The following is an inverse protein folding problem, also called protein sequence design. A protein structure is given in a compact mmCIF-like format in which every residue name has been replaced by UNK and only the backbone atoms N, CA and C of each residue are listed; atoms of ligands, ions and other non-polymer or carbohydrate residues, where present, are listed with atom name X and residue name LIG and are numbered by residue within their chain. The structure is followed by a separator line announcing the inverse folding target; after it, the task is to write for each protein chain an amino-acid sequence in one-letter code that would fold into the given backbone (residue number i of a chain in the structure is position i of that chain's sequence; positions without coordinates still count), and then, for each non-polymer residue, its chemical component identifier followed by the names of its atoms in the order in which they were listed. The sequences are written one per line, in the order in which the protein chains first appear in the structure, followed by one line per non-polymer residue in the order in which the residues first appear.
data_IF_969286971276
#
_entry.id   IF_969286971276
#
_cell.length_a   1.000
_cell.length_b   1.000
_cell.length_c   1.000
_cell.angle_alpha   90.00
_cell.angle_beta   90.00
_cell.angle_gamma   90.00
#
_symmetry.space_group_name_H-M   'P 1'
#
loop_
_entity.id
_entity.type
_entity.pdbx_description
1 polymer ?
#
# COMPACT_ATOMS: atom_id res chain seq x y z
N UNK A 1 -1.22 -1.83 -8.92
CA UNK A 1 -1.13 -0.37 -9.69
C UNK A 1 -0.21 0.43 -8.03
N UNK A 2 0.25 1.01 -9.10
CA UNK A 2 1.44 1.93 -8.09
C UNK A 2 1.91 3.14 -8.45
N UNK A 3 1.76 4.38 -7.27
CA UNK A 3 1.75 5.72 -7.45
C UNK A 3 2.69 6.26 -6.05
N UNK A 4 2.62 7.52 -6.43
CA UNK A 4 3.93 8.14 -5.71
C UNK A 4 3.30 8.76 -4.54
N UNK A 5 3.29 9.03 -3.14
CA UNK A 5 3.10 9.74 -2.23
C UNK A 5 3.98 10.11 -1.37
N UNK A 6 4.34 11.88 -1.48
CA UNK A 6 5.09 12.36 -0.97
C UNK A 6 6.33 11.75 -1.29
N UNK A 7 7.27 11.11 -0.54
CA UNK A 7 8.95 10.66 -0.60
C UNK A 7 8.77 8.92 -0.23
N UNK A 8 7.17 8.52 -0.14
CA UNK A 8 6.82 7.42 -0.46
C UNK A 8 6.51 6.93 -1.59
N UNK A 9 6.38 5.53 -2.30
CA UNK A 9 6.30 5.12 -3.09
C UNK A 9 4.74 3.79 -2.96
N UNK A 10 3.24 3.85 -3.47
CA UNK A 10 2.76 2.89 -3.04
C UNK A 10 2.56 2.09 -4.17
N UNK A 11 1.97 0.68 -4.36
CA UNK A 11 2.03 -0.44 -4.65
C UNK A 11 1.18 -1.29 -4.02
N UNK A 12 0.17 -1.15 -4.54
CA UNK A 12 -1.25 -1.76 -4.62
C UNK A 12 -2.01 -3.18 -5.59
N UNK A 13 -0.99 -4.65 -4.71
CA UNK A 13 -1.54 -5.59 -5.77
C UNK A 13 -2.55 -6.90 -5.24
N UNK A 14 -4.01 -6.21 -5.57
CA UNK A 14 -4.65 -7.08 -5.10
C UNK A 14 -4.56 -8.37 -5.38
N UNK A 15 -5.12 -9.85 -4.51
CA UNK A 15 -4.46 -11.01 -4.91
C UNK A 15 -5.83 -11.61 -5.10
N UNK A 16 -6.18 -12.33 -6.37
CA UNK A 16 -7.83 -13.04 -6.19
C UNK A 16 -7.21 -14.44 -5.52
N UNK A 17 -8.56 -14.27 -4.26
CA UNK A 17 -8.50 -15.65 -3.34
C UNK A 17 -10.04 -15.92 -3.58
N UNK A 18 -10.39 -17.17 -4.33
CA UNK A 18 -11.44 -17.34 -4.29
C UNK A 18 -12.72 -16.39 -5.36
N UNK A 19 -13.32 -16.34 -4.72
CA UNK A 19 -13.99 -15.27 -5.81
C UNK A 19 -14.17 -14.11 -5.03
N UNK A 20 -13.36 -13.81 -4.65
CA UNK A 20 -12.56 -12.53 -3.48
C UNK A 20 -11.46 -11.68 -4.41
N UNK A 21 -11.16 -10.54 -4.27
CA UNK A 21 -9.98 -9.89 -4.39
C UNK A 21 -9.74 -8.99 -3.06
N UNK A 22 -8.16 -9.98 -2.13
CA UNK A 22 -7.80 -9.87 -1.30
C UNK A 22 -6.72 -8.85 -1.31
N UNK A 23 -7.08 -7.41 -0.78
CA UNK A 23 -6.32 -6.30 -1.13
C UNK A 23 -5.04 -6.77 0.00
N UNK A 24 -4.02 -5.79 -1.29
CA UNK A 24 -2.60 -6.40 -0.74
C UNK A 24 -1.96 -5.10 -1.00
N UNK A 25 -0.93 -4.09 -0.11
CA UNK A 25 -0.62 -3.09 -0.26
C UNK A 25 1.37 -3.32 0.09
N UNK A 26 2.27 -2.34 -0.94
CA UNK A 26 3.32 -2.36 -0.54
C UNK A 26 3.85 -0.79 -0.26
N UNK A 27 4.68 -0.33 0.81
CA UNK A 27 4.63 1.16 0.92
C UNK A 27 6.26 1.08 0.84
N UNK A 28 6.93 1.41 -0.29
CA UNK A 28 8.96 1.84 -0.10
C UNK A 28 8.66 3.34 -0.31
N UNK A 29 9.66 3.44 0.43
CA UNK A 29 10.51 4.60 0.50
C UNK A 29 12.41 4.18 0.11
N UNK A 30 13.13 5.28 -0.45
CA UNK A 30 14.16 4.89 -1.06
C UNK A 30 15.04 5.62 0.68
N UNK A 31 16.49 5.34 0.52
CA UNK A 31 17.29 6.10 1.67
C UNK A 31 16.92 8.14 1.05
N UNK A 32 17.50 8.54 1.90
CA UNK A 32 17.47 10.08 2.64
C UNK A 32 18.85 10.10 3.34
N UNK A 33 18.81 12.08 3.31
CA UNK A 33 20.18 12.29 3.94
C UNK A 33 19.82 12.37 5.40
N UNK A 34 18.82 12.06 5.77
CA UNK A 34 18.81 11.59 7.18
C UNK A 34 18.33 10.53 7.84
N UNK A 35 18.02 9.52 7.16
CA UNK A 35 17.54 8.20 7.35
C UNK A 35 18.66 7.35 6.06
N UNK A 36 19.21 6.43 6.45
CA UNK A 36 20.46 5.53 6.58
C UNK A 36 19.57 3.90 5.87
N UNK A 37 18.67 4.23 4.91
CA UNK A 37 18.16 2.81 4.40
C UNK A 37 16.86 2.63 3.33
N UNK A 38 16.48 1.86 2.79
CA UNK A 38 15.58 1.33 2.52
C UNK A 38 14.24 1.29 3.70
N UNK A 39 13.15 1.48 3.56
CA UNK A 39 12.15 1.55 4.38
C UNK A 39 10.80 0.73 3.27
N UNK A 40 10.72 -0.44 3.76
CA UNK A 40 9.27 -1.37 2.60
C UNK A 40 8.34 -1.54 3.96
N UNK A 41 7.45 -1.76 3.81
CA UNK A 41 6.09 -1.93 4.63
C UNK A 41 5.54 -2.51 3.94
N UNK A 42 4.59 -4.27 3.80
CA UNK A 42 3.60 -4.68 3.14
C UNK A 42 2.37 -5.31 4.28
N UNK A 43 1.36 -4.64 3.85
CA UNK A 43 0.07 -4.20 4.26
C UNK A 43 -1.00 -5.71 3.40
N UNK A 44 -1.43 -7.04 4.39
CA UNK A 44 -2.59 -7.72 3.47
C UNK A 44 -3.35 -7.87 4.90
N UNK A 45 -3.45 -7.18 5.94
CA UNK A 45 -4.74 -7.15 6.69
C UNK A 45 -6.00 -5.94 6.19
N UNK A 46 -5.95 -5.72 4.95
CA UNK A 46 -7.04 -4.84 4.59
C UNK A 46 -8.64 -4.86 4.39
N UNK A 47 -8.70 -5.87 4.09
CA UNK A 47 -9.81 -6.82 3.63
C UNK A 47 -9.98 -7.60 2.31
N UNK A 48 -11.29 -8.07 1.92
CA UNK A 48 -11.88 -8.62 1.06
C UNK A 48 -12.60 -8.02 0.24
N UNK A 49 -12.77 -8.06 -1.25
CA UNK A 49 -13.14 -6.72 -1.79
C UNK A 49 -14.19 -8.18 -3.10
N UNK A 50 -15.45 -7.69 -3.82
CA UNK A 50 -15.81 -8.20 -5.17
C UNK A 50 -15.15 -8.14 -6.27
N UNK A 51 -14.66 -6.82 -6.18
CA UNK A 51 -13.62 -5.97 -7.60
C UNK A 51 -12.52 -6.17 -7.10
N UNK A 52 -11.72 -6.30 -8.36
CA UNK A 52 -9.93 -5.55 -7.87
C UNK A 52 -9.82 -4.53 -7.85
N UNK A 53 -10.77 -3.79 -8.73
CA UNK A 53 -10.66 -2.31 -8.30
C UNK A 53 -10.91 -1.50 -6.83
N UNK A 54 -12.19 -2.41 -6.30
CA UNK A 54 -12.52 -2.16 -5.14
C UNK A 54 -10.91 -2.30 -3.83
N UNK A 55 -10.40 -3.47 -4.31
CA UNK A 55 -9.18 -3.70 -3.49
C UNK A 55 -7.92 -3.25 -3.79
N UNK A 56 -7.91 -2.13 -4.82
CA UNK A 56 -6.85 -1.49 -5.33
C UNK A 56 -7.04 -0.03 -4.66
N UNK A 57 -8.47 0.24 -4.69
CA UNK A 57 -8.85 1.63 -3.98
C UNK A 57 -8.62 1.72 -2.72
N UNK A 58 -8.95 0.62 -1.80
CA UNK A 58 -9.44 -0.04 -0.97
C UNK A 58 -7.79 0.09 -0.01
N UNK A 59 -6.80 -0.64 -0.70
CA UNK A 59 -5.04 -0.77 -0.38
C UNK A 59 -4.67 0.63 -0.33
N UNK A 60 -4.70 1.65 -1.62
CA UNK A 60 -4.40 2.97 -1.77
C UNK A 60 -4.44 3.82 -0.16
N UNK A 61 -6.15 3.39 0.09
CA UNK A 61 -6.43 4.48 0.63
C UNK A 61 -6.16 4.69 2.02
N UNK A 62 -6.00 3.04 2.54
CA UNK A 62 -5.27 2.55 3.46
C UNK A 62 -4.25 3.08 4.00
N UNK A 63 -3.26 2.84 3.26
CA UNK A 63 -1.77 3.28 2.73
C UNK A 63 -1.60 4.66 3.25
N UNK A 64 -2.16 5.82 2.13
CA UNK A 64 -2.23 6.81 2.74
C UNK A 64 -2.49 7.34 3.84
N UNK A 65 -3.55 6.78 4.47
CA UNK A 65 -4.17 7.06 5.74
C UNK A 65 -2.88 6.41 6.79
N UNK A 66 -2.25 5.19 6.95
CA UNK A 66 -1.29 4.95 7.51
C UNK A 66 -0.08 5.62 7.56
N UNK A 67 0.46 5.86 6.46
CA UNK A 67 1.30 6.97 5.89
C UNK A 67 1.44 8.40 6.71
N UNK A 68 0.24 8.69 6.44
CA UNK A 68 0.25 10.17 7.36
C UNK A 68 -0.39 9.99 8.75
N UNK A 69 -0.06 8.74 9.09
CA UNK A 69 -0.37 8.81 10.59
C UNK A 69 0.86 8.32 11.14
N UNK A 70 2.18 7.81 10.87
CA UNK A 70 3.32 7.26 10.92
C UNK A 70 4.76 8.43 10.63
N UNK A 71 4.28 8.92 9.23
CA UNK A 71 4.90 9.77 8.94
C UNK A 71 4.83 11.03 8.21
N UNK A 72 3.37 11.63 9.07
CA UNK A 72 2.59 12.79 8.36
C UNK A 72 3.22 14.11 8.90
#
# INVERSE_FOLDING_TARGET
MKLEYREWTINSQPEKKGHHWHAWVEVERGPSEDQDGWQIFHFTDIGYFDTEAAAVERGIAWAQSWLSSNYG
#
